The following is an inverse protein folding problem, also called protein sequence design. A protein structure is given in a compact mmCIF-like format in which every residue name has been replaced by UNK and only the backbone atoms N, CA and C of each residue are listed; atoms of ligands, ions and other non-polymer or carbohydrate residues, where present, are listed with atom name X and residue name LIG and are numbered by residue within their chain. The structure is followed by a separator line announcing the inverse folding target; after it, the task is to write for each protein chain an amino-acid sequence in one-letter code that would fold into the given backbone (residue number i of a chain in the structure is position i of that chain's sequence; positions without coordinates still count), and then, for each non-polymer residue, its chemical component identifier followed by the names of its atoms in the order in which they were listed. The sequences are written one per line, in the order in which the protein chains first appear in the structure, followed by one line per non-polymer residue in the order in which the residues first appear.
data_IF_633248152287
#
_entry.id   IF_633248152287
#
_cell.length_a   1.000
_cell.length_b   1.000
_cell.length_c   1.000
_cell.angle_alpha   90.00
_cell.angle_beta   90.00
_cell.angle_gamma   90.00
#
_symmetry.space_group_name_H-M   'P 1'
#
loop_
_entity.id
_entity.type
_entity.pdbx_description
1 polymer ?
#
# COMPACT_ATOMS: atom_id res chain seq x y z
N UNK A 1 -2.28 -0.60 16.45
CA UNK A 1 -2.78 0.06 17.75
C UNK A 1 -2.14 0.35 18.35
N UNK A 2 -0.66 -0.20 18.90
CA UNK A 2 0.65 0.72 19.52
C UNK A 2 1.23 2.40 18.92
N UNK A 3 1.08 2.07 17.62
CA UNK A 3 1.77 2.98 16.67
C UNK A 3 0.49 4.42 16.52
N UNK A 4 -0.56 3.84 16.30
CA UNK A 4 -1.66 5.30 16.56
C UNK A 4 -2.00 5.56 18.08
N UNK A 5 -1.53 5.26 18.99
CA UNK A 5 -1.49 5.60 19.64
C UNK A 5 -0.47 6.51 20.71
N UNK A 6 0.72 6.09 20.43
CA UNK A 6 1.97 6.73 19.86
C UNK A 6 1.41 8.27 18.71
N UNK A 7 1.81 8.01 18.13
CA UNK A 7 1.06 9.32 17.15
C UNK A 7 -0.25 10.15 17.70
N UNK A 8 -0.93 9.94 18.11
CA UNK A 8 -1.70 10.82 18.93
C UNK A 8 -1.71 11.41 19.90
N UNK A 9 -0.62 10.51 20.87
CA UNK A 9 0.36 11.51 21.95
C UNK A 9 1.30 12.33 21.56
N UNK A 10 2.26 12.06 20.61
CA UNK A 10 3.02 12.90 19.74
C UNK A 10 2.08 14.19 19.05
N UNK A 11 0.85 13.90 18.42
CA UNK A 11 -0.07 15.04 17.75
C UNK A 11 -0.23 15.62 19.33
N UNK A 12 -0.72 15.20 20.43
CA UNK A 12 -1.14 16.01 21.16
C UNK A 12 -0.15 17.02 21.92
N UNK A 13 0.97 16.56 22.15
CA UNK A 13 2.18 17.26 22.72
C UNK A 13 2.82 18.07 21.88
N UNK A 14 2.86 17.48 20.53
CA UNK A 14 3.72 18.87 19.19
C UNK A 14 3.02 20.06 18.91
N UNK A 15 1.38 19.28 18.61
CA UNK A 15 0.66 20.32 18.25
C UNK A 15 -0.55 21.19 19.45
N UNK A 16 -0.67 20.82 20.30
CA UNK A 16 -1.88 20.91 21.72
C UNK A 16 -3.06 20.81 20.86
N UNK A 17 -3.77 21.95 21.11
CA UNK A 17 -5.81 22.29 20.68
C UNK A 17 -5.40 22.44 19.29
N UNK A 18 -4.17 22.26 18.34
CA UNK A 18 -4.68 22.76 17.12
C UNK A 18 -5.17 21.80 16.44
N UNK A 19 -4.89 20.22 16.80
CA UNK A 19 -5.02 19.13 15.97
C UNK A 19 -5.29 17.89 17.26
N UNK A 20 -6.57 17.13 17.44
CA UNK A 20 -7.06 16.46 17.89
C UNK A 20 -7.13 14.97 17.37
N UNK A 21 -6.23 14.04 17.51
CA UNK A 21 -6.60 12.84 16.77
C UNK A 21 -7.35 11.85 18.17
N UNK A 22 -9.09 11.54 17.21
CA UNK A 22 -9.69 10.78 17.91
C UNK A 22 -9.03 9.13 17.10
N UNK A 23 -8.87 7.99 17.71
CA UNK A 23 -8.72 7.08 17.43
C UNK A 23 -10.08 6.23 17.35
N UNK A 24 -10.87 5.23 16.62
CA UNK A 24 -11.43 4.41 16.39
C UNK A 24 -10.49 3.20 15.93
N UNK A 25 -11.50 2.50 15.94
CA UNK A 25 -10.19 0.51 16.14
C UNK A 25 -12.02 0.01 15.46
N UNK A 26 -12.28 -0.04 14.12
CA UNK A 26 -12.69 -0.74 12.94
C UNK A 26 -12.53 -2.30 12.90
N UNK A 27 -13.45 -3.19 12.49
CA UNK A 27 -13.31 -4.16 12.24
C UNK A 27 -12.75 -4.17 10.47
N UNK A 28 -11.59 -4.66 9.70
CA UNK A 28 -10.89 -4.53 8.70
C UNK A 28 -11.93 -4.78 7.65
N UNK A 29 -13.24 -5.59 7.45
CA UNK A 29 -13.86 -5.78 6.20
C UNK A 29 -14.68 -4.48 6.39
N UNK A 30 -15.12 -3.87 7.89
CA UNK A 30 -16.01 -2.95 7.85
C UNK A 30 -15.40 -1.63 7.11
N UNK A 31 -13.74 -1.51 7.86
CA UNK A 31 -13.21 -0.33 6.95
C UNK A 31 -13.12 -0.56 5.27
N UNK A 32 -13.24 -1.13 4.98
CA UNK A 32 -12.78 -1.71 3.62
C UNK A 32 -14.05 -1.15 2.72
N UNK A 33 -14.92 -1.58 3.34
CA UNK A 33 -16.54 -1.07 2.87
C UNK A 33 -16.88 0.33 3.12
N UNK A 34 -16.42 1.05 4.16
CA UNK A 34 -16.60 2.29 4.64
C UNK A 34 -15.63 3.64 3.57
N UNK A 35 -14.73 2.61 2.93
CA UNK A 35 -13.57 3.34 2.62
C UNK A 35 -13.86 4.57 1.26
N UNK A 36 -14.64 3.22 0.71
CA UNK A 36 -15.69 4.55 -0.84
C UNK A 36 -16.62 5.04 -0.24
N UNK A 37 -17.16 5.00 0.74
CA UNK A 37 -18.39 5.72 1.53
C UNK A 37 -17.76 7.47 1.68
N UNK A 38 -16.44 7.61 2.35
CA UNK A 38 -15.26 8.49 2.62
C UNK A 38 -16.15 8.58 4.35
N UNK A 39 -16.11 7.60 5.17
CA UNK A 39 -16.33 7.06 6.76
C UNK A 39 -15.34 8.22 7.54
N UNK A 40 -13.83 8.12 6.80
CA UNK A 40 -12.95 8.51 7.64
C UNK A 40 -11.91 9.32 6.82
N UNK A 41 -11.89 10.52 8.05
CA UNK A 41 -10.53 11.50 8.04
C UNK A 41 -9.38 11.10 7.24
N UNK A 42 -9.18 10.52 8.18
CA UNK A 42 -7.68 9.32 8.04
C UNK A 42 -7.51 8.01 8.13
N UNK A 43 -7.20 6.96 7.82
CA UNK A 43 -7.35 5.76 7.68
C UNK A 43 -5.35 5.04 7.69
N UNK A 44 -5.37 4.41 8.72
CA UNK A 44 -4.34 3.37 8.76
C UNK A 44 -4.33 1.99 7.99
N UNK A 45 -4.11 1.78 6.93
CA UNK A 45 -3.91 0.27 6.23
C UNK A 45 -2.49 -0.67 5.80
N UNK A 46 -2.85 -1.10 5.91
CA UNK A 46 -1.55 -1.76 4.69
C UNK A 46 -1.83 -2.13 3.41
N UNK A 47 -1.48 -1.97 2.56
CA UNK A 47 -1.01 -2.69 1.28
C UNK A 47 -0.33 -3.24 0.36
N UNK A 48 -0.98 -4.65 0.00
CA UNK A 48 0.14 -5.36 -0.59
C UNK A 48 -0.15 -5.39 -2.54
N UNK A 49 0.83 -4.81 -3.11
CA UNK A 49 0.78 -5.32 -4.72
C UNK A 49 0.40 -6.81 -4.93
N UNK A 50 -0.41 -6.89 -5.64
CA UNK A 50 -1.57 -8.94 -6.26
C UNK A 50 0.00 -8.77 -6.83
N UNK A 51 1.13 -8.67 -7.72
CA UNK A 51 1.97 -8.92 -8.38
C UNK A 51 3.06 -8.01 -8.09
N UNK A 52 4.23 -8.34 -8.95
CA UNK A 52 5.72 -7.61 -8.72
C UNK A 52 5.92 -6.30 -9.79
N UNK A 53 5.04 -5.36 -9.58
CA UNK A 53 5.19 -4.28 -10.55
C UNK A 53 4.48 -2.79 -9.46
N UNK A 54 5.22 -1.98 -9.90
CA UNK A 54 4.95 -0.44 -9.47
C UNK A 54 3.37 0.05 -9.55
N UNK A 55 2.57 -1.10 -10.70
CA UNK A 55 1.60 -0.35 -11.01
C UNK A 55 0.83 -1.36 -10.14
N UNK A 56 0.84 -2.07 -9.26
CA UNK A 56 0.25 -3.06 -8.48
C UNK A 56 -0.10 -1.98 -7.43
N UNK A 57 0.51 -0.83 -6.80
CA UNK A 57 0.78 0.20 -5.87
C UNK A 57 -0.01 1.22 -6.22
N UNK A 58 0.08 1.90 -7.54
CA UNK A 58 -0.12 3.21 -8.00
C UNK A 58 -1.52 3.02 -8.69
N UNK A 59 -1.81 2.34 -9.67
CA UNK A 59 -3.26 2.18 -10.35
C UNK A 59 -4.15 2.12 -9.06
N UNK A 60 -4.44 0.78 -8.32
CA UNK A 60 -5.11 0.71 -7.51
C UNK A 60 -5.58 1.48 -6.27
N UNK A 61 -4.15 2.87 -5.74
CA UNK A 61 -4.94 4.05 -5.39
C UNK A 61 -5.10 5.26 -5.95
N UNK A 62 -4.56 5.56 -7.18
CA UNK A 62 -4.61 6.65 -7.85
C UNK A 62 -5.42 6.71 -9.27
N UNK A 63 -6.06 5.70 -9.46
CA UNK A 63 -6.96 5.77 -10.67
C UNK A 63 -8.12 6.31 -11.00
N UNK A 64 -8.36 7.27 -11.48
CA UNK A 64 -9.79 8.39 -11.37
C UNK A 64 -10.51 8.08 -12.86
N UNK A 65 -11.56 7.84 -13.24
CA UNK A 65 -12.16 7.87 -14.36
C UNK A 65 -12.85 9.18 -14.51
N UNK A 66 -13.76 9.79 -13.23
CA UNK A 66 -14.77 10.84 -13.62
C UNK A 66 -14.35 11.19 -12.17
N UNK A 67 -13.51 13.31 -12.17
CA UNK A 67 -13.50 13.60 -10.95
C UNK A 67 -13.89 15.03 -11.36
N UNK A 68 -14.40 15.84 -10.26
CA UNK A 68 -14.58 17.26 -10.44
C UNK A 68 -13.35 18.16 -9.56
N UNK A 69 -12.31 19.24 -10.28
CA UNK A 69 -11.39 19.90 -9.72
C UNK A 69 -9.92 18.38 -9.32
N UNK A 70 -9.68 18.33 -7.97
CA UNK A 70 -8.63 17.26 -7.50
C UNK A 70 -9.67 16.02 -6.85
N UNK A 71 -10.82 16.27 -6.91
CA UNK A 71 -11.77 15.46 -6.21
C UNK A 71 -12.39 13.81 -7.04
N UNK A 72 -12.20 13.27 -6.76
CA UNK A 72 -12.58 11.67 -7.34
C UNK A 72 -13.70 11.31 -7.15
N UNK A 73 -14.68 11.14 -8.25
CA UNK A 73 -15.74 10.63 -7.96
C UNK A 73 -16.18 9.30 -8.52
N UNK A 74 -15.25 8.72 -9.28
CA UNK A 74 -15.26 6.93 -9.59
C UNK A 74 -13.90 6.78 -9.95
N UNK A 75 -13.58 5.50 -9.58
CA UNK A 75 -12.72 5.32 -10.03
C UNK A 75 -12.11 4.71 -8.74
N UNK A 76 -10.86 3.45 -8.92
CA UNK A 76 -9.75 3.10 -7.30
C UNK A 76 -9.63 4.07 -6.45
N UNK A 77 -9.43 5.14 -6.90
CA UNK A 77 -9.05 6.31 -5.91
C UNK A 77 -10.18 6.86 -5.47
N UNK A 78 -11.49 6.40 -5.42
CA UNK A 78 -12.91 6.79 -4.77
C UNK A 78 -13.07 5.54 -4.21
N UNK A 79 -13.14 4.34 -4.64
CA UNK A 79 -13.06 2.97 -3.65
C UNK A 79 -11.95 2.86 -2.71
N UNK A 80 -10.81 3.46 -2.71
CA UNK A 80 -9.80 3.18 -2.07
C UNK A 80 -10.00 4.27 -0.83
N UNK A 81 -11.24 5.38 -1.16
CA UNK A 81 -10.91 6.15 0.31
C UNK A 81 -10.04 7.37 -0.17
N UNK A 82 -9.62 7.44 -1.20
CA UNK A 82 -8.59 8.75 -0.91
C UNK A 82 -9.05 10.30 -1.33
N UNK A 83 -10.51 9.69 -2.28
CA UNK A 83 -11.22 10.28 -3.32
C UNK A 83 -10.39 11.79 -3.88
N UNK A 84 -8.63 11.40 -3.95
CA UNK A 84 -7.56 12.10 -4.31
C UNK A 84 -7.31 11.86 -5.47
N UNK A 85 -7.49 13.49 -6.51
CA UNK A 85 -6.58 12.88 -7.97
C UNK A 85 -5.88 14.32 -8.51
N UNK A 86 -5.70 14.78 -9.58
CA UNK A 86 -5.23 15.83 -10.13
C UNK A 86 -4.95 15.86 -11.67
N UNK A 87 -4.82 16.95 -12.56
CA UNK A 87 -4.52 16.69 -14.04
C UNK A 87 -3.64 16.50 -14.46
N UNK A 88 -4.08 15.49 -15.58
CA UNK A 88 -3.11 14.53 -15.86
C UNK A 88 -2.56 13.17 -15.21
N UNK A 89 -3.39 13.31 -13.89
CA UNK A 89 -2.34 11.58 -13.36
C UNK A 89 -3.27 10.30 -13.94
N UNK A 90 -4.16 10.73 -14.48
CA UNK A 90 -5.04 9.57 -15.23
C UNK A 90 -4.36 9.51 -16.35
N UNK A 91 -4.22 10.33 -17.10
CA UNK A 91 -3.61 9.81 -18.65
C UNK A 91 -1.71 9.33 -18.30
N UNK A 92 -1.39 9.91 -17.41
CA UNK A 92 0.30 9.56 -16.94
C UNK A 92 0.16 7.76 -16.42
N UNK A 93 -1.19 7.80 -15.81
CA UNK A 93 -1.42 5.71 -15.56
C UNK A 93 -1.19 4.87 -16.66
N UNK A 94 -2.70 5.72 -17.35
CA UNK A 94 -2.85 4.58 -18.50
C UNK A 94 -1.51 5.31 -19.68
N UNK A 95 -0.53 5.66 -19.89
CA UNK A 95 0.57 6.03 -20.62
C UNK A 95 1.48 4.76 -19.91
N UNK A 96 1.88 5.23 -18.48
CA UNK A 96 2.48 3.90 -18.13
C UNK A 96 2.24 2.46 -18.54
N UNK A 97 1.25 1.84 -18.69
CA UNK A 97 0.83 0.33 -18.85
C UNK A 97 1.06 0.21 -20.88
N UNK A 98 1.24 1.30 -21.13
CA UNK A 98 1.67 1.41 -22.69
C UNK A 98 3.18 1.07 -22.99
N UNK A 99 3.85 2.01 -22.03
CA UNK A 99 5.16 1.80 -21.68
C UNK A 99 6.05 0.83 -21.71
N UNK A 100 6.83 0.56 -21.82
CA UNK A 100 8.21 -0.48 -21.02
C UNK A 100 9.26 -0.03 -20.81
N UNK A 101 10.21 -0.83 -20.58
CA UNK A 101 11.64 -0.47 -20.54
C UNK A 101 11.84 0.49 -19.69
N UNK A 102 12.83 1.02 -19.97
CA UNK A 102 13.65 2.94 -19.44
C UNK A 102 12.24 3.55 -19.45
N UNK A 103 11.29 3.93 -20.50
CA UNK A 103 10.56 5.72 -20.34
C UNK A 103 9.37 4.96 -19.90
N UNK A 104 8.86 3.35 -19.70
CA UNK A 104 7.92 2.71 -18.15
C UNK A 104 8.49 3.64 -16.81
N UNK A 105 10.06 3.47 -16.39
CA UNK A 105 10.22 3.64 -15.29
C UNK A 105 10.16 5.27 -14.95
N UNK A 106 10.74 5.96 -16.18
CA UNK A 106 10.89 6.88 -16.06
C UNK A 106 9.29 8.08 -15.90
N UNK A 107 8.15 7.05 -16.34
CA UNK A 107 6.71 7.43 -16.40
C UNK A 107 6.29 7.04 -14.74
N UNK A 108 6.32 5.71 -14.70
CA UNK A 108 6.41 6.19 -12.73
C UNK A 108 6.71 6.56 -11.77
N UNK A 109 8.18 7.27 -12.33
CA UNK A 109 9.05 7.92 -11.39
C UNK A 109 8.45 9.54 -11.23
N UNK A 110 7.85 9.45 -12.56
CA UNK A 110 6.88 11.04 -12.68
C UNK A 110 5.89 10.85 -11.57
N UNK A 111 5.13 9.76 -11.45
CA UNK A 111 3.51 9.67 -10.88
C UNK A 111 4.21 10.11 -9.55
N UNK A 112 4.79 9.12 -8.94
CA UNK A 112 5.38 8.87 -7.42
C UNK A 112 5.22 9.98 -6.51
N UNK A 113 6.05 11.23 -6.90
CA UNK A 113 5.93 12.32 -6.41
C UNK A 113 4.62 12.95 -6.54
N UNK A 114 3.87 13.43 -7.57
CA UNK A 114 2.79 13.92 -7.67
C UNK A 114 1.67 13.39 -6.09
N UNK A 115 1.49 12.08 -6.24
CA UNK A 115 0.72 11.34 -5.15
C UNK A 115 1.44 11.87 -3.39
N UNK A 116 2.53 11.77 -3.74
CA UNK A 116 3.32 12.15 -2.43
C UNK A 116 2.88 13.79 -1.96
N UNK A 117 3.25 14.72 -3.00
CA UNK A 117 2.61 15.98 -2.90
C UNK A 117 1.40 16.43 -2.67
N UNK A 118 0.55 15.65 -2.87
CA UNK A 118 -1.22 15.45 -2.95
C UNK A 118 -1.18 15.25 -0.93
N UNK A 119 -0.02 14.62 -0.85
CA UNK A 119 -0.65 13.84 0.70
C UNK A 119 -1.77 12.86 0.78
N UNK A 120 -2.01 12.62 -0.43
CA UNK A 120 -3.58 11.21 -0.70
C UNK A 120 -2.98 10.04 0.47
N UNK A 121 -1.83 9.76 0.39
CA UNK A 121 -0.85 8.62 0.83
C UNK A 121 0.16 9.18 1.38
N UNK A 122 0.51 8.97 2.81
CA UNK A 122 1.77 8.85 3.69
C UNK A 122 2.44 7.24 3.46
N UNK A 123 3.25 7.15 2.86
CA UNK A 123 4.32 5.85 3.43
C UNK A 123 4.46 5.57 4.69
N UNK A 124 4.31 4.64 5.26
CA UNK A 124 4.88 5.12 6.67
C UNK A 124 6.27 4.19 6.76
N UNK A 125 6.18 3.17 6.80
CA UNK A 125 7.19 2.06 6.71
C UNK A 125 7.05 0.48 5.72
N UNK A 126 8.08 0.08 4.98
CA UNK A 126 7.63 -0.88 4.24
C UNK A 126 8.29 -2.12 5.08
N UNK A 127 6.93 -3.21 4.73
CA UNK A 127 7.73 -4.36 5.82
C UNK A 127 8.01 -5.63 5.19
N UNK A 128 9.00 -6.21 5.19
CA UNK A 128 9.75 -7.14 4.70
C UNK A 128 8.57 -8.38 5.09
N UNK A 129 8.36 -9.57 4.34
CA UNK A 129 8.14 -10.68 4.36
C UNK A 129 8.69 -11.63 5.58
N UNK A 130 8.45 -12.51 6.62
CA UNK A 130 8.69 -13.22 7.13
C UNK A 130 8.78 -14.24 7.39
N UNK A 131 8.97 -15.40 7.23
CA UNK A 131 8.45 -17.11 7.22
C UNK A 131 9.64 -17.56 8.28
N UNK A 132 9.11 -18.34 9.66
CA UNK A 132 9.86 -19.68 9.83
C UNK A 132 9.19 -20.67 9.63
N UNK A 133 10.16 -21.95 9.72
CA UNK A 133 10.24 -23.06 9.37
C UNK A 133 11.05 -24.61 10.52
N UNK A 134 10.59 -25.13 10.33
CA UNK A 134 11.36 -26.56 10.98
C UNK A 134 12.17 -26.39 10.30
N UNK A 135 13.51 -26.79 10.59
CA UNK A 135 15.28 -27.33 10.26
C UNK A 135 15.12 -28.79 9.52
N UNK A 136 14.07 -29.01 9.28
CA UNK A 136 13.79 -29.96 8.55
C UNK A 136 13.32 -30.05 7.30
N UNK A 137 12.89 -28.64 6.80
CA UNK A 137 12.67 -28.09 5.72
C UNK A 137 14.20 -26.97 5.10
N UNK A 138 14.08 -26.55 4.31
CA UNK A 138 14.43 -25.53 3.26
C UNK A 138 13.90 -24.38 3.90
N UNK A 139 14.94 -23.13 4.21
CA UNK A 139 14.23 -22.11 4.46
C UNK A 139 13.17 -21.64 3.30
N UNK A 140 11.88 -20.98 3.32
CA UNK A 140 10.65 -20.76 2.89
C UNK A 140 11.38 -19.09 1.85
N UNK A 141 10.62 -19.80 0.84
CA UNK A 141 10.73 -18.34 -0.56
C UNK A 141 9.55 -17.39 -0.43
N UNK A 142 9.91 -16.26 -0.80
CA UNK A 142 8.83 -15.70 -1.10
C UNK A 142 9.01 -14.80 -2.54
N UNK A 143 7.44 -14.79 -3.44
CA UNK A 143 7.83 -13.96 -4.71
C UNK A 143 8.07 -12.20 -4.56
N UNK A 144 8.33 -11.84 -5.69
CA UNK A 144 8.79 -10.32 -5.59
C UNK A 144 7.73 -9.47 -5.26
N UNK A 145 6.52 -10.33 -5.25
CA UNK A 145 5.12 -9.31 -4.21
C UNK A 145 5.07 -9.68 -2.82
N UNK A 146 6.08 -10.64 -2.42
CA UNK A 146 5.99 -10.96 -0.89
C UNK A 146 5.04 -11.98 -0.52
N UNK A 147 5.20 -12.79 -1.52
CA UNK A 147 3.74 -14.08 -1.62
C UNK A 147 4.77 -15.12 -0.75
N UNK A 148 4.13 -16.03 -0.20
CA UNK A 148 5.23 -17.15 0.85
C UNK A 148 4.71 -17.97 -0.71
N UNK A 149 5.79 -18.85 -1.10
CA UNK A 149 5.63 -19.95 -2.29
C UNK A 149 5.53 -21.20 -1.40
N UNK A 150 4.77 -21.50 -0.74
CA UNK A 150 4.12 -22.91 -0.20
C UNK A 150 4.56 -24.12 -0.70
N UNK A 151 4.50 -24.24 -2.22
CA UNK A 151 4.60 -25.28 -3.64
C UNK A 151 6.01 -25.42 -3.58
N UNK A 152 6.61 -24.36 -3.17
CA UNK A 152 8.41 -24.53 -3.52
C UNK A 152 8.90 -25.27 -2.40
N UNK A 153 8.39 -25.65 -0.85
CA UNK A 153 8.81 -25.92 0.09
C UNK A 153 9.18 -27.68 0.00
N UNK A 154 10.40 -27.55 0.37
CA UNK A 154 11.42 -28.71 0.11
C UNK A 154 11.62 -29.28 1.48
N UNK A 155 12.15 -30.36 1.78
CA UNK A 155 12.85 -31.14 2.75
C UNK A 155 14.15 -30.59 2.74
N UNK A 156 14.52 -30.62 3.95
CA UNK A 156 16.22 -30.21 3.83
C UNK A 156 16.58 -31.93 4.07
N UNK A 157 17.77 -31.85 3.09
CA UNK A 157 18.15 -33.15 2.97
C UNK A 157 19.42 -32.96 4.07
N UNK A 158 19.15 -34.13 4.90
CA UNK A 158 19.98 -34.50 6.57
C UNK A 158 21.55 -35.17 5.60
N UNK A 159 22.91 -34.79 5.18
CA UNK A 159 23.35 -35.94 5.13
C UNK A 159 23.91 -36.60 6.09
N UNK A 160 23.87 -37.92 5.86
CA UNK A 160 23.81 -39.16 6.10
C UNK A 160 25.21 -39.44 6.96
N UNK A 161 24.99 -39.51 7.83
CA UNK A 161 26.89 -39.43 8.53
C UNK A 161 27.34 -38.32 9.60
N UNK A 162 26.72 -38.24 10.46
CA UNK A 162 27.66 -37.67 11.76
C UNK A 162 27.47 -38.16 13.10
N UNK A 163 27.61 -39.53 13.39
CA UNK A 163 27.60 -39.58 14.36
C UNK A 163 28.23 -39.08 15.73
#
# INVERSE_FOLDING_TARGET
KLLALTWQAQIKRDLEDCLVLELDSVESTTVYRQLGEGAFQAVMLDWRGSYSDPEAYLTPLLSCTRHHDAVCSEGEAAISGSFWTRPGLQEALELSDRLKGPERTRQLRWIQPQAAEGSAYIPVWLVAPRAWSRTSLLPPRFDGSGHLQLAELKRAIRPEGTH
#
